data_IF_269555578119
#
_entry.id   IF_269555578119
#
_cell.length_a   1.000
_cell.length_b   1.000
_cell.length_c   1.000
_cell.angle_alpha   90.00
_cell.angle_beta   90.00
_cell.angle_gamma   90.00
#
_symmetry.space_group_name_H-M   'P 1'
#
loop_
_entity.id
_entity.type
_entity.pdbx_description
1 polymer ?
#
# COMPACT_ATOMS: atom_id res chain seq x y z
N UNK A 1 20.11 -3.59 0.82
CA UNK A 1 18.88 -4.12 0.87
C UNK A 1 18.38 -4.92 1.70
N UNK A 2 17.47 -4.28 2.81
CA UNK A 2 17.07 -5.13 3.99
C UNK A 2 15.93 -6.03 4.24
N UNK A 3 15.03 -6.00 3.01
CA UNK A 3 14.06 -6.80 2.77
C UNK A 3 14.34 -8.03 2.64
N UNK A 4 15.43 -7.96 1.52
CA UNK A 4 15.86 -9.40 1.30
C UNK A 4 16.60 -9.98 2.11
N UNK A 5 17.54 -9.18 2.78
CA UNK A 5 18.30 -10.16 3.61
C UNK A 5 17.46 -10.76 4.80
N UNK A 6 16.56 -10.26 4.68
CA UNK A 6 15.60 -11.06 5.65
C UNK A 6 14.16 -11.83 5.06
N UNK A 7 14.02 -12.00 3.98
CA UNK A 7 13.26 -12.96 3.39
C UNK A 7 13.24 -14.51 3.99
N UNK A 8 13.89 -15.17 4.74
CA UNK A 8 14.22 -16.04 5.24
C UNK A 8 12.80 -16.06 6.62
N UNK A 9 12.64 -15.23 7.48
CA UNK A 9 11.92 -14.34 7.97
C UNK A 9 10.38 -14.84 7.43
N UNK A 10 10.15 -14.75 6.37
CA UNK A 10 8.65 -14.75 5.41
C UNK A 10 8.57 -15.65 4.49
N UNK A 11 8.54 -17.03 4.58
CA UNK A 11 9.29 -18.34 4.68
C UNK A 11 7.76 -18.44 2.83
N UNK A 12 6.23 -17.50 3.34
CA UNK A 12 5.48 -17.77 2.85
C UNK A 12 4.96 -16.64 1.70
N UNK A 13 5.71 -15.88 2.12
CA UNK A 13 5.31 -14.45 1.52
C UNK A 13 6.39 -14.04 -0.49
N UNK A 14 6.26 -13.38 -0.88
CA UNK A 14 6.53 -14.03 -2.26
C UNK A 14 7.66 -12.38 -2.51
N UNK A 15 6.89 -11.03 -1.41
CA UNK A 15 7.72 -9.82 -1.49
C UNK A 15 6.80 -9.22 -0.73
N UNK A 16 8.06 -8.16 -0.12
CA UNK A 16 7.36 -6.96 0.51
C UNK A 16 7.38 -5.69 0.05
N UNK A 17 6.42 -4.88 -0.01
CA UNK A 17 6.08 -3.76 -0.30
C UNK A 17 5.94 -2.57 0.72
N UNK A 18 5.89 -1.47 0.98
CA UNK A 18 5.54 -0.20 1.63
C UNK A 18 4.85 1.27 0.88
N UNK A 19 3.22 0.92 0.86
CA UNK A 19 2.44 1.92 0.07
C UNK A 19 2.17 3.20 0.62
N UNK A 20 2.73 4.29 0.60
CA UNK A 20 2.32 5.78 1.25
C UNK A 20 0.83 6.06 0.68
N UNK A 21 0.10 6.72 2.12
CA UNK A 21 -0.99 7.17 1.68
C UNK A 21 -1.07 8.45 1.27
N UNK A 22 -1.83 9.19 -0.17
CA UNK A 22 -1.12 10.58 -0.33
C UNK A 22 -2.72 10.95 -0.36
N UNK A 23 -2.91 12.00 -0.39
CA UNK A 23 -4.48 13.03 -0.75
C UNK A 23 -4.14 13.52 -2.00
N UNK A 24 -4.90 13.71 -2.80
CA UNK A 24 -5.09 14.30 -3.97
C UNK A 24 -4.74 15.63 -3.38
N UNK A 25 -4.74 16.45 -2.85
CA UNK A 25 -4.06 17.83 -2.54
C UNK A 25 -2.71 17.86 -2.51
N UNK A 26 -2.33 16.43 -2.04
CA UNK A 26 -0.49 16.38 -2.07
C UNK A 26 -0.12 15.88 -2.94
N UNK A 27 -0.79 15.60 -4.00
CA UNK A 27 -0.49 14.37 -4.97
C UNK A 27 1.12 15.38 -5.97
N UNK A 28 0.69 16.44 -6.41
CA UNK A 28 1.68 17.26 -7.26
C UNK A 28 2.84 17.41 -6.43
N UNK A 29 2.73 17.86 -5.25
CA UNK A 29 4.12 18.02 -4.41
C UNK A 29 4.95 16.35 -4.13
N UNK A 30 3.75 15.73 -4.08
CA UNK A 30 4.55 13.76 -3.82
C UNK A 30 5.27 13.60 -5.32
N UNK A 31 4.75 14.10 -6.30
CA UNK A 31 5.15 12.80 -7.68
C UNK A 31 6.40 14.18 -8.21
N UNK A 32 6.47 15.39 -7.74
CA UNK A 32 7.43 16.58 -8.15
C UNK A 32 9.04 15.62 -6.86
N UNK A 33 8.35 15.60 -5.36
CA UNK A 33 9.41 15.13 -4.63
C UNK A 33 9.91 13.44 -5.25
N UNK A 34 9.40 12.81 -5.74
CA UNK A 34 9.85 11.07 -6.04
C UNK A 34 10.24 10.94 -7.73
N UNK A 35 9.87 11.89 -8.64
CA UNK A 35 10.42 12.00 -9.51
C UNK A 35 9.77 11.34 -10.65
N UNK A 36 8.49 10.70 -10.36
CA UNK A 36 7.85 9.86 -10.72
C UNK A 36 6.35 10.21 -10.63
N UNK A 37 5.33 9.76 -11.45
CA UNK A 37 4.30 10.34 -11.94
C UNK A 37 2.96 8.49 -10.70
N UNK A 38 2.18 8.87 -10.12
CA UNK A 38 1.11 8.28 -9.64
C UNK A 38 0.44 6.94 -10.61
N UNK A 39 0.86 5.80 -11.22
CA UNK A 39 0.03 4.96 -11.94
C UNK A 39 -0.83 3.68 -11.19
N UNK A 40 -1.74 3.16 -12.40
CA UNK A 40 -3.04 2.44 -11.89
C UNK A 40 -2.02 1.27 -11.92
N UNK A 41 -2.80 0.31 -11.42
CA UNK A 41 -2.14 -1.00 -11.35
C UNK A 41 -1.77 -1.52 -12.51
N UNK A 42 -3.17 -0.75 -13.55
CA UNK A 42 -2.66 -0.70 -15.15
C UNK A 42 -1.71 -0.40 -16.08
N UNK A 43 -0.85 0.38 -15.21
CA UNK A 43 0.29 1.10 -15.67
C UNK A 43 0.31 1.96 -16.06
N UNK A 44 -1.20 3.12 -16.27
CA UNK A 44 -1.38 4.10 -16.58
C UNK A 44 -1.50 5.07 -15.80
N UNK A 45 -1.59 6.57 -16.01
CA UNK A 45 -1.51 7.79 -15.08
C UNK A 45 -2.83 7.46 -14.18
N UNK A 46 -2.55 7.64 -12.87
CA UNK A 46 -3.48 7.58 -12.63
C UNK A 46 -4.82 8.83 -12.24
N UNK A 47 -5.92 8.11 -12.83
CA UNK A 47 -7.03 9.67 -12.05
C UNK A 47 -7.17 10.17 -11.18
N UNK A 48 -7.88 11.81 -11.06
CA UNK A 48 -8.43 12.43 -10.05
C UNK A 48 -9.01 11.23 -8.84
N UNK A 49 -8.74 11.45 -7.75
CA UNK A 49 -9.48 10.88 -6.97
C UNK A 49 -8.76 11.40 -5.39
N UNK A 50 -9.23 11.25 -4.51
CA UNK A 50 -9.48 11.80 -3.18
C UNK A 50 -8.32 11.38 -2.19
N UNK A 51 -7.71 10.37 -3.00
CA UNK A 51 -6.53 9.57 -2.21
C UNK A 51 -5.77 8.56 -2.89
N UNK A 52 -4.85 8.25 -3.00
CA UNK A 52 -4.04 7.50 -3.48
C UNK A 52 -3.09 6.47 -2.50
N UNK A 53 -2.74 5.27 -2.71
CA UNK A 53 -1.72 4.63 -2.08
C UNK A 53 -0.69 3.88 -3.05
N UNK A 54 0.32 4.92 -3.64
CA UNK A 54 1.62 4.59 -4.27
C UNK A 54 2.92 3.59 -3.47
N UNK A 55 3.24 2.57 -3.74
CA UNK A 55 4.52 2.03 -3.49
C UNK A 55 5.59 2.57 -3.61
N UNK A 56 6.07 3.60 -2.69
CA UNK A 56 7.31 4.06 -2.30
C UNK A 56 8.75 3.33 -2.21
N UNK A 57 8.61 1.82 -1.59
CA UNK A 57 9.68 1.09 -1.30
C UNK A 57 9.38 -0.16 -1.42
N UNK A 58 9.64 -1.02 -2.22
CA UNK A 58 9.22 -2.64 -2.89
C UNK A 58 10.80 -3.13 -2.35
N UNK A 59 10.75 -4.51 -2.05
CA UNK A 59 11.63 -6.01 -2.50
C UNK A 59 12.08 -5.96 -3.80
N UNK A 60 13.28 -6.57 -4.15
CA UNK A 60 13.28 -6.15 -5.31
C UNK A 60 12.77 -7.54 -5.88
N UNK A 61 12.03 -8.24 -5.49
CA UNK A 61 11.21 -9.54 -5.86
C UNK A 61 9.65 -8.92 -6.87
N UNK A 62 9.33 -7.97 -5.82
CA UNK A 62 8.37 -7.11 -6.09
C UNK A 62 8.32 -5.65 -7.09
N UNK A 63 9.40 -5.57 -7.61
CA UNK A 63 9.90 -4.10 -7.80
C UNK A 63 9.11 -3.77 -8.88
N UNK A 64 8.52 -4.57 -9.77
CA UNK A 64 6.71 -4.30 -10.30
C UNK A 64 5.91 -3.31 -10.35
N UNK A 65 6.06 -3.37 -9.12
CA UNK A 65 5.06 -2.40 -8.57
C UNK A 65 5.49 -0.95 -7.60
N UNK A 66 6.59 -0.69 -8.00
CA UNK A 66 6.60 0.70 -7.23
C UNK A 66 6.13 1.89 -8.36
N UNK A 67 5.51 2.81 -7.64
CA UNK A 67 4.60 3.66 -8.39
C UNK A 67 3.21 3.80 -8.76
N UNK A 68 3.20 2.27 -8.54
CA UNK A 68 1.65 1.99 -8.60
C UNK A 68 0.65 1.91 -7.68
N UNK A 69 -0.46 2.56 -7.92
CA UNK A 69 -1.30 2.92 -6.76
C UNK A 69 -2.05 1.79 -6.64
N UNK A 70 -2.10 1.49 -5.36
CA UNK A 70 -2.90 0.09 -4.58
C UNK A 70 -3.85 0.01 -4.77
N UNK A 71 -4.86 1.61 -4.39
CA UNK A 71 -5.94 1.75 -4.09
C UNK A 71 -6.87 1.30 -5.68
N UNK A 72 -5.93 1.09 -6.91
CA UNK A 72 -6.50 1.51 -8.16
C UNK A 72 -6.87 -0.41 -8.59
N UNK A 73 -6.85 -1.49 -7.84
CA UNK A 73 -7.32 -2.65 -7.75
C UNK A 73 -8.44 -2.86 -6.76
N UNK A 74 -9.04 -3.55 -6.75
CA UNK A 74 -9.96 -3.85 -5.59
C UNK A 74 -10.15 -4.20 -4.74
N UNK A 75 -9.45 -5.33 -4.48
CA UNK A 75 -9.10 -6.35 -3.71
C UNK A 75 -7.95 -5.89 -2.81
N UNK A 76 -7.12 -5.07 -3.58
CA UNK A 76 -5.96 -4.44 -2.52
C UNK A 76 -6.98 -3.47 -1.99
N UNK A 77 -7.45 -2.37 -2.42
CA UNK A 77 -8.59 -1.23 -1.85
C UNK A 77 -8.97 -1.88 -0.84
N UNK A 78 -9.70 -2.70 -1.18
CA UNK A 78 -10.95 -3.34 0.00
C UNK A 78 -10.18 -3.48 1.29
N UNK A 79 -8.82 -4.43 0.96
CA UNK A 79 -7.70 -4.04 2.17
C UNK A 79 -7.06 -3.64 2.90
N UNK A 80 -7.05 -2.74 2.17
CA UNK A 80 -6.15 -1.56 2.74
C UNK A 80 -7.28 -0.70 3.89
N UNK A 81 -8.62 -0.07 3.05
CA UNK A 81 -9.13 0.15 4.17
C UNK A 81 -9.72 -0.28 5.12
N UNK A 82 -9.87 -1.96 5.00
CA UNK A 82 -10.39 -2.06 6.37
C UNK A 82 -9.27 -2.61 7.33
N UNK A 83 -7.61 -2.93 6.59
CA UNK A 83 -6.18 -2.36 7.53
C UNK A 83 -6.55 -1.63 7.85
N UNK A 84 -6.57 -0.40 8.27
CA UNK A 84 -6.71 1.17 8.32
C UNK A 84 -7.81 1.44 9.74
N UNK A 85 -8.67 0.94 9.61
CA UNK A 85 -9.99 1.41 10.22
C UNK A 85 -9.62 0.14 11.12
N UNK A 86 -9.70 -1.13 10.96
CA UNK A 86 -9.26 -2.10 12.09
C UNK A 86 -8.11 -1.93 12.64
N UNK A 87 -6.98 -1.62 12.53
CA UNK A 87 -5.65 -1.10 13.41
C UNK A 87 -4.84 -2.69 13.36
N UNK A 88 -5.20 -3.43 12.33
CA UNK A 88 -4.86 -4.93 12.21
C UNK A 88 -4.64 -5.87 10.88
N UNK A 89 -3.74 -6.72 11.09
CA UNK A 89 -3.44 -7.02 10.19
C UNK A 89 -4.75 -8.00 9.49
N UNK A 90 -4.78 -7.77 7.65
CA UNK A 90 -5.95 -8.18 7.16
C UNK A 90 -5.45 -8.93 5.71
N UNK A 91 -6.57 -9.98 5.51
CA UNK A 91 -6.03 -10.69 4.32
C UNK A 91 -7.29 -10.33 3.41
N UNK A 92 -6.99 -10.42 1.65
CA UNK A 92 -7.86 -10.65 0.60
C UNK A 92 -8.10 -11.85 0.79
N UNK A 93 -9.00 -11.74 -0.03
CA UNK A 93 -9.89 -13.13 -0.87
C UNK A 93 -8.93 -13.67 -1.63
N UNK A 94 -8.97 -15.01 -2.25
CA UNK A 94 -7.60 -15.58 -2.90
C UNK A 94 -8.19 -14.88 -4.17
N UNK A 95 -7.13 -14.19 -4.99
CA UNK A 95 -7.30 -13.73 -6.58
C UNK A 95 -5.85 -13.63 -6.92
N UNK A 96 -6.00 -12.95 -8.39
CA UNK A 96 -4.77 -13.41 -9.28
C UNK A 96 -3.75 -12.60 -9.18
N UNK A 97 -2.65 -12.36 -8.64
CA UNK A 97 -1.71 -11.51 -8.14
C UNK A 97 -1.31 -10.65 -9.75
N UNK A 98 -0.82 -9.79 -9.27
CA UNK A 98 0.47 -9.53 -10.68
C UNK A 98 1.38 -10.06 -11.68
N UNK A 99 1.70 -11.29 -10.33
CA UNK A 99 2.63 -12.27 -10.70
C UNK A 99 1.97 -13.59 -11.65
N UNK A 100 0.71 -13.43 -12.03
CA UNK A 100 -0.05 -13.89 -12.63
C UNK A 100 -0.52 -15.96 -11.66
N UNK A 101 -0.13 -15.45 -10.49
CA UNK A 101 -0.23 -16.93 -9.36
C UNK A 101 -1.89 -16.42 -8.99
N UNK A 102 -2.39 -17.13 -8.21
CA UNK A 102 -3.07 -17.55 -7.00
C UNK A 102 -2.77 -17.18 -5.77
N UNK A 103 -3.33 -15.74 -5.26
CA UNK A 103 -2.31 -15.60 -3.73
C UNK A 103 -3.23 -14.60 -3.10
N UNK A 104 -2.91 -14.76 -1.87
CA UNK A 104 -3.67 -13.83 -1.05
C UNK A 104 -2.76 -12.51 -0.40
N UNK A 105 -3.39 -11.26 -0.72
CA UNK A 105 -2.18 -9.72 -0.45
C UNK A 105 -2.50 -9.78 1.61
N UNK A 106 -1.56 -9.62 2.37
CA UNK A 106 -1.68 -9.50 3.38
C UNK A 106 -0.97 -8.04 3.71
N UNK A 107 -2.02 -7.29 4.58
CA UNK A 107 -1.84 -5.71 4.80
C UNK A 107 -1.83 -5.56 6.30
N UNK A 108 -0.81 -4.70 6.65
CA UNK A 108 -0.83 -4.07 8.10
C UNK A 108 -0.67 -2.16 7.84
N UNK A 109 -1.63 -1.55 8.56
CA UNK A 109 -1.62 -0.24 8.71
C UNK A 109 -0.27 0.33 9.34
N UNK A 110 0.09 1.42 8.49
CA UNK A 110 1.00 2.19 9.29
C UNK A 110 0.34 3.60 10.06
N UNK A 111 0.39 4.20 10.75
CA UNK A 111 -0.36 5.22 11.49
C UNK A 111 0.92 6.11 11.86
N UNK A 112 0.95 7.35 12.19
CA UNK A 112 1.46 8.58 12.75
C UNK A 112 1.47 8.39 13.86
N UNK A 113 2.78 8.71 14.89
CA UNK A 113 3.32 8.87 16.09
C UNK A 113 1.86 8.99 17.13
N UNK A 114 1.48 9.68 17.00
CA UNK A 114 0.21 10.88 17.86
C UNK A 114 -1.46 9.89 18.29
N UNK A 115 -0.95 8.99 17.71
CA UNK A 115 -2.11 7.74 17.65
C UNK A 115 -2.69 7.27 18.72
N UNK A 116 -3.48 7.22 19.90
CA UNK A 116 -4.03 7.23 20.78
C UNK A 116 -4.32 5.63 20.78
N UNK A 117 -3.92 4.98 22.16
CA UNK A 117 -3.93 3.55 22.13
C UNK A 117 -5.78 3.19 22.08
N UNK A 118 -6.86 4.20 22.27
CA UNK A 118 -8.10 3.78 22.15
C UNK A 118 -8.52 4.59 20.89
N UNK A 119 -7.56 4.85 19.85
CA UNK A 119 -8.22 5.47 18.79
C UNK A 119 -9.48 5.09 17.85
N UNK A 120 -10.08 5.79 17.78
CA UNK A 120 -11.59 5.54 17.46
C UNK A 120 -10.79 4.94 15.48
N UNK A 121 -12.49 4.64 14.79
CA UNK A 121 -11.77 4.72 13.49
C UNK A 121 -11.65 5.80 12.59
N UNK A 122 -12.17 6.76 12.98
CA UNK A 122 -11.75 7.92 12.05
C UNK A 122 -10.67 8.91 12.68
N UNK A 123 -10.07 8.54 13.59
CA UNK A 123 -8.71 8.90 14.01
C UNK A 123 -7.66 8.00 13.68
N UNK A 124 -7.95 6.75 13.40
CA UNK A 124 -7.05 5.43 12.92
C UNK A 124 -7.07 6.00 11.67
N UNK A 125 -8.23 6.40 10.62
CA UNK A 125 -8.47 6.98 9.11
C UNK A 125 -7.20 7.84 9.13
N UNK A 126 -7.52 9.02 9.53
CA UNK A 126 -7.27 10.37 9.67
C UNK A 126 -5.52 9.99 9.93
N UNK A 127 -4.57 9.66 11.13
CA UNK A 127 -3.67 9.41 11.47
C UNK A 127 -2.62 8.15 10.29
N UNK A 128 -3.48 7.94 9.37
CA UNK A 128 -2.83 6.66 8.56
C UNK A 128 -1.76 7.18 7.77
N UNK A 129 -0.66 6.94 7.47
CA UNK A 129 0.51 7.06 6.72
C UNK A 129 0.69 6.17 5.74
N UNK A 130 0.37 5.23 5.97
CA UNK A 130 0.74 4.03 5.03
C UNK A 130 0.09 2.71 4.99
#
# INVERSE_FOLDING_TARGET
DYTARTSFERPLLSGVAYAQRVMHADREAFERQQGWIIKTMKHEPSPPQDEYAPVIYSQETVSYIEGLDMMSGEEDRENILRSRATGKAVLTRPFRLMSNHLGVVLTFPVYLVDLPPDAKVEDRVAATAG
#
